data_IF_536085301628
#
_entry.id   IF_536085301628
#
_cell.length_a   1.000
_cell.length_b   1.000
_cell.length_c   1.000
_cell.angle_alpha   90.00
_cell.angle_beta   90.00
_cell.angle_gamma   90.00
#
_symmetry.space_group_name_H-M   'P 1'
#
loop_
_entity.id
_entity.type
_entity.pdbx_description
1 polymer ?
#
# COMPACT_ATOMS: atom_id res chain seq x y z
N UNK A 1 12.59 -6.21 -3.75
CA UNK A 1 12.36 -6.82 -5.05
C UNK A 1 11.40 -7.93 -5.35
N UNK A 2 9.97 -8.08 -5.56
CA UNK A 2 9.95 -9.30 -6.02
C UNK A 2 9.06 -8.82 -7.18
N UNK A 3 9.78 -8.18 -8.05
CA UNK A 3 9.53 -8.14 -9.42
C UNK A 3 9.58 -9.42 -10.22
N UNK A 4 9.00 -10.64 -10.96
CA UNK A 4 8.57 -11.45 -11.65
C UNK A 4 9.72 -11.19 -12.46
N UNK A 5 10.89 -10.44 -12.79
CA UNK A 5 11.89 -10.14 -14.10
C UNK A 5 12.72 -11.65 -14.11
N UNK A 6 12.58 -12.32 -15.23
CA UNK A 6 12.59 -13.19 -15.88
C UNK A 6 12.40 -13.71 -16.66
N UNK A 7 13.28 -14.89 -17.52
CA UNK A 7 12.63 -15.93 -18.51
C UNK A 7 12.25 -17.29 -18.08
N UNK A 8 11.01 -17.90 -18.74
CA UNK A 8 10.65 -19.13 -18.49
C UNK A 8 11.36 -20.20 -19.69
N UNK A 9 11.89 -21.04 -19.51
CA UNK A 9 12.67 -21.85 -20.74
C UNK A 9 11.24 -22.74 -20.87
N UNK A 10 10.83 -22.89 -21.73
CA UNK A 10 10.02 -24.33 -22.19
C UNK A 10 10.18 -24.89 -23.11
N UNK A 11 10.63 -25.85 -23.36
CA UNK A 11 10.84 -26.70 -24.59
C UNK A 11 12.28 -25.79 -25.13
N UNK A 12 12.95 -25.75 -24.98
CA UNK A 12 14.28 -24.62 -25.47
C UNK A 12 13.80 -23.93 -26.45
N UNK A 13 12.45 -23.01 -26.10
CA UNK A 13 12.37 -21.62 -26.05
C UNK A 13 12.30 -20.80 -24.80
N UNK A 14 13.29 -19.39 -25.24
CA UNK A 14 13.23 -18.63 -23.76
C UNK A 14 12.22 -17.41 -24.17
N UNK A 15 10.70 -17.25 -23.09
CA UNK A 15 9.75 -16.58 -22.89
C UNK A 15 9.94 -15.74 -21.98
N UNK A 16 10.11 -14.45 -22.50
CA UNK A 16 10.34 -13.08 -21.30
C UNK A 16 8.82 -12.98 -20.47
N UNK A 17 9.26 -12.85 -19.03
CA UNK A 17 7.92 -12.71 -18.17
C UNK A 17 8.20 -11.35 -17.99
N UNK A 18 7.51 -10.71 -18.07
CA UNK A 18 6.96 -9.20 -18.87
C UNK A 18 6.02 -8.84 -17.54
N UNK A 19 5.60 -8.38 -16.29
CA UNK A 19 4.74 -7.90 -15.40
C UNK A 19 3.91 -7.27 -16.34
N UNK A 20 2.74 -7.81 -16.42
CA UNK A 20 1.29 -6.92 -17.26
C UNK A 20 0.65 -6.52 -16.21
N UNK A 21 0.15 -5.45 -15.75
CA UNK A 21 -0.77 -4.57 -15.45
C UNK A 21 -0.40 -3.91 -14.43
N UNK A 22 -1.24 -3.08 -13.31
CA UNK A 22 -0.86 -2.09 -12.23
C UNK A 22 -0.32 -2.56 -10.93
N UNK A 23 1.03 -2.24 -10.65
CA UNK A 23 1.34 -2.77 -9.32
C UNK A 23 0.62 -1.99 -8.05
N UNK A 24 -0.02 -3.20 -7.97
CA UNK A 24 -0.16 -3.08 -6.44
C UNK A 24 0.06 -3.69 -5.47
N UNK A 25 -0.20 -2.39 -4.35
CA UNK A 25 1.14 -2.33 -3.53
C UNK A 25 0.21 -2.09 -2.24
N UNK A 26 0.48 -3.08 -1.09
CA UNK A 26 0.04 -2.70 0.20
C UNK A 26 0.78 -1.97 0.84
N UNK A 27 -0.18 -0.46 1.16
CA UNK A 27 0.90 0.73 2.27
C UNK A 27 0.39 0.83 3.83
N UNK A 28 0.93 0.06 4.54
CA UNK A 28 0.42 0.43 5.98
C UNK A 28 0.91 1.66 6.77
N UNK A 29 0.20 2.44 7.18
CA UNK A 29 0.10 3.82 7.91
C UNK A 29 0.00 3.11 9.64
N UNK A 30 1.06 3.68 9.94
CA UNK A 30 0.96 3.66 11.54
C UNK A 30 0.80 4.51 12.13
N UNK A 31 0.26 5.18 13.52
CA UNK A 31 0.29 6.04 14.19
C UNK A 31 -0.55 7.45 13.52
N UNK A 32 -2.06 6.39 13.05
CA UNK A 32 -2.85 7.69 12.64
C UNK A 32 -3.66 7.94 13.60
N UNK A 33 -4.25 8.41 14.31
CA UNK A 33 -5.65 8.70 15.13
C UNK A 33 -6.65 8.21 14.51
N UNK A 34 -7.75 7.54 15.27
CA UNK A 34 -9.08 6.86 14.85
C UNK A 34 -9.55 7.61 13.96
N UNK A 35 -9.93 9.21 14.46
CA UNK A 35 -10.57 10.03 14.18
C UNK A 35 -10.50 10.95 12.95
N UNK A 36 -9.06 10.50 12.40
CA UNK A 36 -8.58 11.15 11.10
C UNK A 36 -9.87 10.27 9.87
N UNK A 37 -10.39 10.99 9.14
CA UNK A 37 -11.22 10.46 7.83
C UNK A 37 -10.14 9.70 6.96
N UNK A 38 -10.27 8.98 6.40
CA UNK A 38 -9.99 8.18 5.19
C UNK A 38 -9.57 9.04 3.99
N UNK A 39 -10.84 10.20 3.84
CA UNK A 39 -10.67 10.88 2.70
C UNK A 39 -9.53 11.57 3.11
N UNK A 40 -8.95 12.27 4.13
CA UNK A 40 -7.78 12.84 4.61
C UNK A 40 -6.22 11.75 3.89
N UNK A 41 -6.49 10.86 4.44
CA UNK A 41 -5.79 9.52 3.69
C UNK A 41 -5.87 10.09 2.53
N UNK A 42 -7.08 9.64 1.56
CA UNK A 42 -7.09 9.33 0.14
C UNK A 42 -6.08 10.58 -0.62
N UNK A 43 -6.32 11.89 0.02
CA UNK A 43 -6.30 12.91 -0.54
C UNK A 43 -4.68 13.32 -0.70
N UNK A 44 -3.80 12.63 0.78
CA UNK A 44 -2.36 12.61 0.37
C UNK A 44 -1.97 11.83 0.15
N UNK A 45 -2.31 10.36 -0.32
CA UNK A 45 -1.47 9.43 -0.52
C UNK A 45 -1.91 9.36 -2.40
N UNK A 46 -3.32 9.89 -3.14
CA UNK A 46 -3.51 10.37 -4.10
C UNK A 46 -2.26 10.99 -5.37
N UNK A 47 -1.34 11.16 -4.76
CA UNK A 47 -0.04 11.97 -4.81
C UNK A 47 0.80 10.99 -5.11
N UNK A 48 1.22 10.10 -4.34
CA UNK A 48 1.98 8.49 -4.53
C UNK A 48 1.21 7.68 -5.88
N UNK A 49 0.19 7.63 -5.98
CA UNK A 49 -0.48 6.85 -7.10
C UNK A 49 -1.74 6.60 -6.71
N UNK A 50 -2.59 5.87 -6.99
CA UNK A 50 -4.22 5.40 -7.10
C UNK A 50 -4.63 4.64 -5.90
N UNK A 51 -4.95 5.34 -5.01
CA UNK A 51 -5.61 4.46 -4.09
C UNK A 51 -6.87 3.89 -4.43
N UNK A 52 -6.66 2.56 -4.55
CA UNK A 52 -8.06 1.58 -4.61
C UNK A 52 -8.69 1.03 -3.40
N UNK A 53 -8.60 0.85 -2.58
CA UNK A 53 -9.24 0.87 -1.08
C UNK A 53 -8.25 1.38 -0.06
N UNK A 54 -8.87 1.54 1.26
CA UNK A 54 -8.47 1.76 2.90
C UNK A 54 -8.99 0.36 3.53
N UNK A 55 -8.26 -0.12 4.47
CA UNK A 55 -8.83 -1.02 5.20
C UNK A 55 -8.44 -0.41 6.73
N UNK A 56 -9.06 -1.16 7.36
CA UNK A 56 -8.54 -0.73 9.02
C UNK A 56 -8.36 -2.23 9.85
N UNK A 57 -6.98 -1.79 10.55
CA UNK A 57 -6.89 -2.73 10.99
C UNK A 57 -7.49 -3.17 12.36
N UNK A 58 -8.34 -4.09 12.67
CA UNK A 58 -8.45 -4.71 14.79
C UNK A 58 -7.93 -5.71 15.03
N UNK A 59 -7.72 -6.01 16.19
CA UNK A 59 -7.29 -6.92 17.56
C UNK A 59 -7.93 -8.24 16.52
N UNK A 60 -7.25 -9.23 16.37
CA UNK A 60 -7.64 -10.59 16.06
C UNK A 60 -8.36 -11.21 17.58
N UNK A 61 -8.86 -10.81 18.31
CA UNK A 61 -9.62 -11.31 19.37
C UNK A 61 -10.72 -10.85 19.76
N UNK A 62 -10.34 -8.64 19.02
CA UNK A 62 -11.43 -7.78 19.19
C UNK A 62 -11.82 -7.33 18.15
N UNK A 63 -12.78 -7.99 16.86
CA UNK A 63 -12.67 -7.81 15.38
C UNK A 63 -13.65 -6.24 15.11
N UNK A 64 -14.37 -5.77 16.11
CA UNK A 64 -14.96 -4.44 16.37
C UNK A 64 -13.66 -3.28 17.39
N UNK A 65 -12.21 -4.00 17.81
CA UNK A 65 -11.72 -2.78 18.32
C UNK A 65 -10.57 -2.40 17.54
N UNK A 66 -10.61 -1.08 16.75
CA UNK A 66 -9.69 -0.79 15.89
C UNK A 66 -8.13 -0.73 16.39
N UNK A 67 -7.04 -1.28 15.42
CA UNK A 67 -5.70 -0.96 16.07
C UNK A 67 -5.18 0.82 15.72
N UNK A 68 -6.17 1.17 15.29
CA UNK A 68 -5.08 2.78 14.65
C UNK A 68 -4.18 2.38 13.64
N UNK A 69 -4.21 1.10 12.91
CA UNK A 69 -3.32 1.00 11.81
C UNK A 69 -4.29 0.94 10.59
N UNK A 70 -4.28 1.48 9.30
CA UNK A 70 -4.79 1.71 8.05
C UNK A 70 -3.74 1.21 6.74
N UNK A 71 -4.56 0.05 6.09
CA UNK A 71 -3.60 -0.61 5.18
C UNK A 71 -4.67 0.05 3.69
N UNK A 72 -3.39 0.79 2.88
CA UNK A 72 -4.23 1.06 1.77
C UNK A 72 -3.81 0.42 0.80
N UNK A 73 -4.41 -0.44 -0.32
CA UNK A 73 -4.16 -1.20 -1.13
C UNK A 73 -3.93 0.47 -2.17
N UNK A 74 -2.66 0.35 -2.92
CA UNK A 74 -2.94 1.36 -3.84
C UNK A 74 -1.90 0.86 -5.14
N UNK A 75 -2.20 1.60 -6.17
CA UNK A 75 -1.37 1.01 -7.43
C UNK A 75 -0.54 2.22 -7.16
N UNK A 76 0.72 2.10 -6.99
CA UNK A 76 1.96 2.75 -6.70
C UNK A 76 2.69 3.27 -8.28
N UNK A 77 2.72 4.45 -7.97
CA UNK A 77 3.15 5.41 -9.16
C UNK A 77 4.63 5.72 -8.84
N UNK A 78 5.14 6.54 -7.86
CA UNK A 78 5.98 6.67 -7.05
C UNK A 78 6.22 6.44 -5.59
N UNK A 79 7.70 6.08 -4.88
CA UNK A 79 7.53 5.37 -3.90
C UNK A 79 6.89 6.48 -2.75
N UNK A 80 5.92 5.84 -1.72
CA UNK A 80 5.62 6.49 -0.63
C UNK A 80 6.97 6.84 0.34
N UNK A 81 6.99 7.84 0.86
CA UNK A 81 8.17 7.63 1.76
C UNK A 81 7.65 6.85 3.32
N UNK A 82 9.30 6.98 3.99
CA UNK A 82 8.72 6.19 5.18
C UNK A 82 7.85 7.12 6.43
N UNK A 83 8.04 8.39 6.40
CA UNK A 83 7.34 9.00 6.92
C UNK A 83 6.01 10.56 5.79
N UNK A 84 5.22 10.57 6.28
CA UNK A 84 4.24 11.16 5.64
C UNK A 84 3.08 12.03 6.89
N UNK A 85 3.13 13.44 6.07
CA UNK A 85 2.29 14.12 7.02
C UNK A 85 1.06 14.03 6.74
N UNK A 86 -0.20 13.54 7.28
CA UNK A 86 -1.68 13.39 7.16
C UNK A 86 -2.33 14.05 8.21
N UNK A 87 -3.06 15.18 7.66
CA UNK A 87 -4.07 15.80 8.94
C UNK A 87 -3.71 16.41 9.95
N UNK A 88 -1.97 16.75 9.95
CA UNK A 88 -0.92 17.55 10.80
C UNK A 88 -0.81 16.75 11.55
N UNK A 89 -0.67 15.41 10.80
CA UNK A 89 0.37 14.41 11.67
C UNK A 89 0.94 13.35 11.73
N UNK A 90 2.47 13.03 11.45
CA UNK A 90 3.65 12.80 10.99
C UNK A 90 3.31 10.83 11.43
N UNK A 91 2.79 10.49 10.29
CA UNK A 91 2.73 9.13 10.04
C UNK A 91 3.92 8.28 9.63
N UNK A 92 3.93 6.94 10.03
CA UNK A 92 5.11 5.91 9.73
C UNK A 92 4.16 5.33 8.42
N UNK A 93 4.86 5.14 7.55
CA UNK A 93 4.70 3.99 6.29
C UNK A 93 5.55 2.69 6.04
N UNK A 94 4.87 1.94 5.80
CA UNK A 94 5.37 0.33 5.72
C UNK A 94 4.79 -0.55 4.32
N UNK A 95 5.79 -1.10 3.44
CA UNK A 95 5.73 -1.49 2.38
C UNK A 95 7.01 -2.46 1.46
N UNK A 96 6.65 -3.35 1.24
CA UNK A 96 7.49 -4.14 0.02
C UNK A 96 7.69 -4.48 -1.12
#
# INVERSE_FOLDING_TARGET
KMVAQGHLLLRNVVVPLEQVGPRIIHVTVFRLPPYVPDDTLQAVFSSYGKVLAISHLTYKDRPKLFTGTRVLRMEMKTPVPNFVNVGGHRVMCEYR
#
